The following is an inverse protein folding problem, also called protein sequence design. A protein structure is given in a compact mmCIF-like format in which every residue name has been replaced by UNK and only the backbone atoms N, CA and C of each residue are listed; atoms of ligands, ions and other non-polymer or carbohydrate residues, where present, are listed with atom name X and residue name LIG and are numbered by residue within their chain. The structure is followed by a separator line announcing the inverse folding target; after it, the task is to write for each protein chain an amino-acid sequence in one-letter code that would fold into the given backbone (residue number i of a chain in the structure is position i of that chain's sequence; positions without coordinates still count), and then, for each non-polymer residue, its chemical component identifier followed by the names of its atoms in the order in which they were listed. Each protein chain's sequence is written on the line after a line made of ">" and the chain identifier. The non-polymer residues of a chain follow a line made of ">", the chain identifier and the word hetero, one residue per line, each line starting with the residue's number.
data_IF_145666787109
#
_entry.id   IF_145666787109
#
_cell.length_a   1.000
_cell.length_b   1.000
_cell.length_c   1.000
_cell.angle_alpha   90.00
_cell.angle_beta   90.00
_cell.angle_gamma   90.00
#
_symmetry.space_group_name_H-M   'P 1'
#
loop_
_entity.id
_entity.type
_entity.pdbx_description
1 polymer ?
#
# COMPACT_ATOMS: atom_id res chain seq x y z
N UNK A 1 -10.84 9.01 5.67
CA UNK A 1 -11.87 8.14 5.64
C UNK A 1 -11.69 7.53 3.46
N UNK A 2 -10.64 6.34 3.20
CA UNK A 2 -10.73 6.13 1.98
C UNK A 2 -11.56 6.19 1.07
N UNK A 3 -12.74 6.36 1.13
CA UNK A 3 -14.04 6.60 0.21
C UNK A 3 -14.24 5.58 -0.59
N UNK A 4 -13.51 4.07 -0.71
CA UNK A 4 -13.29 3.35 -1.47
C UNK A 4 -13.55 1.60 -0.33
N UNK A 5 -12.60 0.56 -1.13
CA UNK A 5 -12.50 -0.90 -0.62
C UNK A 5 -11.23 -0.86 0.44
N UNK A 6 -11.20 -1.08 1.59
CA UNK A 6 -10.22 -1.82 2.15
C UNK A 6 -9.99 -3.61 2.22
N UNK A 7 -8.74 -3.77 2.40
CA UNK A 7 -8.49 -5.50 2.48
C UNK A 7 -7.82 -5.66 4.05
N UNK A 8 -8.43 -6.50 4.16
CA UNK A 8 -7.74 -6.53 5.62
C UNK A 8 -6.94 -8.57 5.78
N UNK A 9 -6.32 -8.30 6.53
CA UNK A 9 -5.08 -9.70 6.78
C UNK A 9 -5.35 -9.72 8.32
N UNK A 10 -5.92 -11.12 8.36
CA UNK A 10 -6.24 -10.87 9.81
C UNK A 10 -6.49 -9.72 10.97
N UNK A 11 -7.52 -9.46 10.61
CA UNK A 11 -7.95 -7.80 11.02
C UNK A 11 -6.91 -6.47 11.01
N UNK A 12 -5.76 -6.48 10.08
CA UNK A 12 -4.84 -6.09 9.81
C UNK A 12 -5.47 -5.26 8.24
N UNK A 13 -4.96 -3.69 8.00
CA UNK A 13 -5.05 -3.32 7.09
C UNK A 13 -4.05 -4.00 5.85
N UNK A 14 -4.24 -4.51 4.54
CA UNK A 14 -3.07 -5.11 3.57
C UNK A 14 -3.25 -3.27 2.52
N UNK A 15 -4.26 -3.40 1.87
CA UNK A 15 -4.19 -2.47 1.07
C UNK A 15 -5.69 -2.00 0.95
N UNK A 16 -5.92 -0.91 -0.14
CA UNK A 16 -7.76 -0.45 -0.16
C UNK A 16 -7.64 -0.01 -1.60
N UNK A 17 -8.22 0.36 -1.92
CA UNK A 17 -8.45 1.11 -3.52
C UNK A 17 -9.83 2.31 -3.14
N UNK A 18 -9.08 3.48 -3.98
CA UNK A 18 -9.63 4.66 -3.48
C UNK A 18 -10.25 5.47 -5.29
N UNK A 19 -10.91 6.74 -5.19
CA UNK A 19 -11.26 7.13 -6.52
C UNK A 19 -9.86 7.26 -7.27
N UNK A 20 -8.55 6.86 -6.67
CA UNK A 20 -8.02 8.24 -7.96
C UNK A 20 -6.47 6.89 -7.68
N UNK A 21 -6.74 5.86 -7.13
CA UNK A 21 -5.36 4.70 -7.03
C UNK A 21 -5.80 3.89 -6.62
N UNK A 22 -4.98 3.26 -5.25
CA UNK A 22 -4.40 2.49 -4.48
C UNK A 22 -4.01 2.82 -3.34
N UNK A 23 -4.14 2.11 -2.03
CA UNK A 23 -2.77 2.45 -1.25
C UNK A 23 -2.55 1.10 -0.79
N UNK A 24 -1.09 0.92 -0.28
CA UNK A 24 -0.51 -0.17 0.14
C UNK A 24 0.07 -0.20 1.71
N UNK A 25 -0.32 -1.06 2.58
CA UNK A 25 0.87 -1.00 3.45
C UNK A 25 2.18 -2.04 3.49
N UNK A 26 3.28 -1.39 2.98
CA UNK A 26 4.46 -2.05 2.87
C UNK A 26 5.30 -2.09 4.17
N UNK A 27 5.12 -1.02 5.04
CA UNK A 27 5.93 -1.42 6.15
C UNK A 27 7.09 -0.47 6.31
N UNK A 28 8.03 0.49 7.23
CA UNK A 28 8.73 1.34 6.82
C UNK A 28 10.05 0.64 6.09
N UNK A 29 10.53 -0.38 6.27
CA UNK A 29 12.03 -1.02 6.01
C UNK A 29 11.93 -1.10 4.55
N UNK A 30 10.50 -1.53 3.87
CA UNK A 30 10.24 -2.04 2.24
C UNK A 30 9.64 -0.73 1.73
N UNK A 31 9.52 0.56 2.58
CA UNK A 31 8.89 1.84 1.77
C UNK A 31 9.78 2.22 0.04
N UNK A 32 10.63 2.17 0.80
CA UNK A 32 12.25 2.44 0.04
C UNK A 32 12.21 1.51 -1.58
N UNK A 33 11.57 0.67 -1.27
CA UNK A 33 11.93 -0.76 -2.34
C UNK A 33 10.31 -0.27 -3.37
N UNK A 34 9.28 -0.35 -2.55
CA UNK A 34 8.02 0.08 -3.19
C UNK A 34 8.08 1.91 -4.00
N UNK A 35 8.95 2.20 -3.53
CA UNK A 35 8.85 3.80 -4.07
C UNK A 35 9.84 3.75 -5.58
N UNK A 36 10.75 2.74 -5.46
CA UNK A 36 11.64 2.52 -6.53
C UNK A 36 10.31 1.94 -8.27
N UNK A 37 9.53 1.68 -7.34
CA UNK A 37 8.06 1.33 -8.84
C UNK A 37 7.33 2.53 -9.22
N UNK A 38 7.52 2.43 -10.48
CA UNK A 38 6.68 3.93 -11.26
C UNK A 38 5.35 4.03 -11.05
N UNK A 39 5.20 5.40 -10.22
CA UNK A 39 3.66 5.04 -10.10
C UNK A 39 3.14 5.21 -8.94
N UNK A 40 4.31 4.91 -8.26
CA UNK A 40 4.27 5.08 -6.39
C UNK A 40 5.13 6.07 -5.68
N UNK A 41 4.10 6.67 -4.98
CA UNK A 41 4.61 7.76 -4.14
C UNK A 41 3.97 7.71 -2.29
N UNK A 42 5.02 8.43 -1.79
CA UNK A 42 4.90 8.07 -0.19
C UNK A 42 3.37 8.82 0.05
N UNK A 43 2.33 7.96 0.61
CA UNK A 43 1.75 7.92 1.16
C UNK A 43 1.46 9.56 2.16
N UNK A 44 0.62 10.20 1.81
CA UNK A 44 0.49 11.51 2.85
C UNK A 44 -1.17 11.94 3.26
N UNK A 45 -1.00 12.20 4.65
CA UNK A 45 -2.57 12.12 4.90
C UNK A 45 -2.57 13.69 5.46
N UNK A 46 -3.06 14.46 5.46
CA UNK A 46 -2.93 15.91 5.62
C UNK A 46 -1.60 16.47 6.18
N UNK A 47 -0.92 16.29 5.52
CA UNK A 47 0.23 17.16 5.19
C UNK A 47 1.55 16.15 6.13
N UNK A 48 0.91 15.06 6.69
CA UNK A 48 2.08 14.10 7.45
C UNK A 48 1.99 13.03 6.73
N UNK A 49 3.00 12.46 6.51
CA UNK A 49 3.87 11.34 5.92
C UNK A 49 3.54 10.17 6.43
N UNK A 50 2.86 9.02 6.06
CA UNK A 50 2.58 8.05 6.92
C UNK A 50 3.64 7.28 6.58
N UNK A 51 4.44 6.77 7.37
CA UNK A 51 5.52 5.94 6.80
C UNK A 51 5.26 4.52 6.92
N UNK A 52 5.77 3.79 5.93
CA UNK A 52 5.08 1.98 5.37
C UNK A 52 4.09 2.28 4.97
N UNK A 53 3.58 3.53 4.32
CA UNK A 53 2.18 3.36 3.73
C UNK A 53 2.90 4.03 2.21
N UNK A 54 1.89 3.38 0.98
CA UNK A 54 2.59 3.56 -0.25
C UNK A 54 1.21 4.16 -0.88
N UNK A 55 0.99 5.16 -2.13
CA UNK A 55 -0.03 5.28 -2.62
C UNK A 55 0.19 4.86 -4.28
N UNK A 56 -0.80 4.47 -5.28
CA UNK A 56 -0.10 4.17 -5.94
C UNK A 56 -1.36 4.74 -7.33
N UNK A 57 -0.70 5.14 -8.44
CA UNK A 57 -2.02 5.52 -9.32
C UNK A 57 -2.26 4.84 -10.28
N UNK A 58 -3.52 5.02 -11.09
CA UNK A 58 -4.62 4.55 -11.72
C UNK A 58 -3.81 3.44 -12.77
N UNK A 59 -3.12 4.06 -13.48
CA UNK A 59 -2.19 3.80 -14.60
C UNK A 59 -0.90 2.40 -13.99
N UNK A 60 -0.16 2.85 -12.79
CA UNK A 60 0.51 1.50 -12.12
C UNK A 60 -0.48 0.91 -11.80
N UNK A 61 -1.28 1.07 -11.29
CA UNK A 61 -2.49 -0.36 -11.23
C UNK A 61 -3.05 -1.09 -12.13
N UNK A 62 -2.62 -0.59 -13.34
CA UNK A 62 -2.79 -1.88 -14.16
C UNK A 62 -1.60 -2.92 -15.10
N UNK A 63 -0.60 -2.56 -13.87
CA UNK A 63 0.44 -3.68 -14.26
C UNK A 63 0.38 -4.40 -13.27
N UNK A 64 -0.10 -5.54 -13.67
CA UNK A 64 0.42 -6.71 -12.84
C UNK A 64 1.49 -7.01 -11.92
N UNK A 65 2.70 -6.76 -12.52
CA UNK A 65 3.59 -7.09 -12.03
C UNK A 65 4.01 -5.62 -10.89
N UNK A 66 3.73 -4.49 -10.88
CA UNK A 66 3.64 -3.62 -9.88
C UNK A 66 2.69 -3.87 -8.97
N UNK A 67 1.60 -4.47 -9.31
CA UNK A 67 0.11 -5.10 -8.20
C UNK A 67 0.85 -6.03 -7.43
N UNK A 68 1.09 -6.92 -8.09
CA UNK A 68 1.70 -8.20 -7.37
C UNK A 68 3.49 -8.14 -6.68
N UNK A 69 4.22 -6.84 -6.76
CA UNK A 69 5.25 -6.80 -6.41
C UNK A 69 5.08 -6.08 -4.81
N UNK A 70 4.17 -4.75 -4.96
CA UNK A 70 3.55 -4.28 -3.72
C UNK A 70 2.46 -5.10 -2.48
N UNK A 71 1.58 -5.77 -3.34
CA UNK A 71 0.79 -7.11 -2.79
C UNK A 71 2.10 -7.61 -1.92
N UNK A 72 3.09 -8.29 -2.13
CA UNK A 72 4.03 -9.26 -1.40
C UNK A 72 4.91 -8.67 -0.44
N UNK A 73 5.49 -7.49 -1.17
CA UNK A 73 5.74 -6.88 0.68
C UNK A 73 4.75 -6.11 1.32
N UNK A 74 3.65 -5.98 1.32
CA UNK A 74 2.28 -5.42 2.19
C UNK A 74 2.13 -6.78 3.02
N UNK A 75 1.94 -7.97 2.31
CA UNK A 75 1.53 -9.30 2.83
C UNK A 75 2.98 -9.80 4.14
N UNK A 76 3.89 -9.43 3.56
CA UNK A 76 5.40 -9.70 4.34
C UNK A 76 5.28 -9.24 5.74
N UNK A 77 5.30 -7.56 5.24
CA UNK A 77 4.78 -6.98 6.51
C UNK A 77 3.87 -7.13 7.35
N UNK A 78 2.49 -6.80 6.44
CA UNK A 78 1.41 -7.22 7.46
C UNK A 78 1.07 -8.57 7.99
N UNK A 79 1.55 -9.63 8.00
CA UNK A 79 1.96 -10.88 8.39
C UNK A 79 2.56 -11.35 9.32
N UNK A 80 3.62 -10.22 9.67
CA UNK A 80 4.19 -10.26 11.24
C UNK A 80 3.99 -9.66 12.55
N UNK A 81 2.35 -8.92 11.99
CA UNK A 81 1.81 -7.82 13.09
C UNK A 81 0.54 -8.78 13.56
N UNK A 82 0.89 -8.63 14.99
CA UNK A 82 -0.48 -9.39 16.03
C UNK A 82 -1.80 -9.05 15.42
N UNK A 83 -2.20 -10.52 14.70
CA UNK A 83 -3.63 -10.16 14.77
C UNK A 83 -4.62 -9.81 15.74
N UNK A 84 -5.73 -8.54 14.63
CA UNK A 84 -6.85 -8.23 15.55
C UNK A 84 -8.19 -8.24 15.64
#
# INVERSE_FOLDING_TARGET
>A
MFGGVAFLLAGNMLCGVHKNGAMYRVGQDNEGLALALDGVVPMAFTGRRMGGFVDVSPDALENDQTRAQLLQLAQGFVATLPAK
#
